data_IF_554016383376
#
_entry.id   IF_554016383376
#
_cell.length_a   1.000
_cell.length_b   1.000
_cell.length_c   1.000
_cell.angle_alpha   90.00
_cell.angle_beta   90.00
_cell.angle_gamma   90.00
#
_symmetry.space_group_name_H-M   'P 1'
#
loop_
_entity.id
_entity.type
_entity.pdbx_description
1 polymer ?
#
# COMPACT_ATOMS: atom_id res chain seq x y z
N UNK A 1 5.24 3.01 -14.54
CA UNK A 1 6.40 3.73 -13.01
C UNK A 1 7.54 4.33 -13.62
N UNK A 2 6.95 5.42 -13.29
CA UNK A 2 8.29 6.38 -14.06
C UNK A 2 7.74 8.13 -13.07
N UNK A 3 8.11 9.07 -12.59
CA UNK A 3 8.39 10.05 -12.31
C UNK A 3 6.89 10.40 -10.95
N UNK A 4 6.76 9.63 -10.59
CA UNK A 4 5.95 9.92 -8.67
C UNK A 4 6.50 9.76 -7.80
N UNK A 5 7.39 8.63 -7.57
CA UNK A 5 8.31 8.02 -6.72
C UNK A 5 9.09 6.78 -6.55
N UNK A 6 10.86 7.69 -6.35
CA UNK A 6 11.95 6.33 -6.48
C UNK A 6 11.24 5.46 -6.20
N UNK A 7 11.45 4.22 -7.12
CA UNK A 7 11.51 2.87 -6.74
C UNK A 7 12.03 2.33 -5.55
N UNK A 8 13.64 2.97 -5.28
CA UNK A 8 14.54 2.97 -4.14
C UNK A 8 14.19 2.85 -3.08
N UNK A 9 13.00 3.21 -2.69
CA UNK A 9 12.17 4.13 -1.77
C UNK A 9 11.83 2.13 -0.83
N UNK A 10 11.22 1.28 -1.59
CA UNK A 10 10.43 0.03 -0.79
C UNK A 10 11.04 -1.48 -0.85
N UNK A 11 12.27 -1.38 -0.59
CA UNK A 11 12.83 -2.69 -0.37
C UNK A 11 12.78 -3.75 -1.60
N UNK A 12 12.37 -3.14 -2.90
CA UNK A 12 12.39 -4.60 -4.00
C UNK A 12 13.67 -4.62 -4.30
N UNK A 13 14.00 -5.78 -4.70
CA UNK A 13 15.07 -5.82 -5.38
C UNK A 13 15.42 -5.33 -6.57
N UNK A 14 16.73 -4.86 -6.54
CA UNK A 14 16.90 -3.90 -7.47
C UNK A 14 16.52 -4.52 -9.46
N UNK A 15 16.70 -5.34 -9.73
CA UNK A 15 16.77 -6.00 -10.53
C UNK A 15 15.86 -6.23 -11.07
N UNK A 16 14.50 -5.86 -9.97
CA UNK A 16 13.44 -6.42 -10.16
C UNK A 16 12.69 -5.04 -10.82
N UNK A 17 13.06 -4.26 -9.83
CA UNK A 17 12.51 -2.69 -10.20
C UNK A 17 12.86 -2.28 -11.38
N UNK A 18 14.16 -2.44 -12.31
CA UNK A 18 14.11 -2.24 -13.14
C UNK A 18 13.71 -2.99 -14.06
N UNK A 19 13.24 -4.34 -14.04
CA UNK A 19 12.64 -4.62 -15.15
C UNK A 19 10.92 -4.28 -15.02
N UNK A 20 10.58 -4.04 -13.64
CA UNK A 20 9.41 -3.16 -13.58
C UNK A 20 8.86 -1.98 -14.41
N UNK A 21 10.08 -0.92 -14.15
CA UNK A 21 10.24 0.17 -14.71
C UNK A 21 10.30 -0.22 -16.43
N UNK A 22 10.84 -0.97 -17.15
CA UNK A 22 11.31 -0.63 -18.76
C UNK A 22 9.86 -1.29 -18.62
N UNK A 23 9.28 -2.43 -18.53
CA UNK A 23 7.49 -2.89 -18.76
C UNK A 23 6.55 -1.81 -18.44
N UNK A 24 6.56 -1.28 -17.74
CA UNK A 24 5.49 -0.72 -17.28
C UNK A 24 4.65 0.85 -17.83
N UNK A 25 3.46 0.32 -18.76
CA UNK A 25 3.07 1.30 -19.66
C UNK A 25 2.35 2.57 -18.94
N UNK A 26 1.72 2.07 -18.05
CA UNK A 26 1.32 3.61 -17.10
C UNK A 26 2.06 3.83 -15.71
N UNK A 27 1.54 5.08 -15.36
CA UNK A 27 2.51 5.20 -13.76
C UNK A 27 1.00 6.09 -13.27
N UNK A 28 0.66 5.79 -11.93
CA UNK A 28 -0.76 6.66 -11.87
C UNK A 28 -0.26 6.53 -10.38
N UNK A 29 -1.08 8.07 -10.12
CA UNK A 29 -0.30 8.59 -8.21
C UNK A 29 -1.32 8.25 -7.57
N UNK A 30 -2.65 7.47 -8.10
CA UNK A 30 -3.39 7.02 -7.22
C UNK A 30 -4.15 5.85 -7.22
N UNK A 31 -5.30 5.42 -6.39
CA UNK A 31 -5.60 4.25 -6.53
C UNK A 31 -7.00 3.97 -6.76
N UNK A 32 -7.92 4.62 -6.98
CA UNK A 32 -8.82 4.63 -7.93
C UNK A 32 -8.62 4.56 -9.01
N UNK A 33 -7.55 5.50 -9.51
CA UNK A 33 -7.27 5.90 -11.16
C UNK A 33 -6.81 4.66 -11.21
N UNK A 34 -5.73 4.09 -10.61
CA UNK A 34 -5.24 2.80 -11.31
C UNK A 34 -6.47 1.13 -10.95
N UNK A 35 -7.62 1.30 -10.41
CA UNK A 35 -8.76 0.81 -10.63
C UNK A 35 -9.39 0.66 -12.13
N UNK A 36 -9.35 1.90 -12.27
CA UNK A 36 -10.38 1.90 -13.55
C UNK A 36 -9.57 1.82 -14.72
N UNK A 37 -8.53 2.10 -14.65
CA UNK A 37 -7.25 1.32 -15.39
C UNK A 37 -7.28 -0.38 -15.83
N UNK A 38 -7.01 -0.68 -14.79
CA UNK A 38 -7.10 -2.20 -14.74
C UNK A 38 -8.36 -2.93 -15.47
N UNK A 39 -9.51 -2.13 -14.62
CA UNK A 39 -11.31 -2.82 -15.31
C UNK A 39 -10.90 -2.44 -16.67
N UNK A 40 -10.82 -1.42 -17.23
CA UNK A 40 -11.21 -1.11 -18.22
C UNK A 40 -9.93 -1.79 -19.32
N UNK A 41 -8.39 -1.84 -19.21
CA UNK A 41 -7.25 -2.03 -20.10
C UNK A 41 -6.90 -3.60 -19.66
N UNK A 42 -7.84 -4.25 -18.62
CA UNK A 42 -6.80 -5.29 -18.21
C UNK A 42 -5.35 -5.37 -17.76
N UNK A 43 -4.92 -4.12 -18.22
CA UNK A 43 -2.99 -4.26 -17.36
C UNK A 43 -2.90 -4.51 -15.97
N UNK A 44 -2.50 -5.30 -15.44
CA UNK A 44 -2.48 -5.61 -14.17
C UNK A 44 -1.49 -4.34 -13.37
N UNK A 45 -1.74 -4.18 -12.24
CA UNK A 45 -1.87 -3.56 -10.89
C UNK A 45 -0.79 -3.89 -10.31
N UNK A 46 0.20 -3.52 -9.55
CA UNK A 46 0.56 -3.93 -7.95
C UNK A 46 0.61 -2.95 -7.34
N UNK A 47 -0.05 -2.92 -6.29
CA UNK A 47 -0.91 -2.44 -4.90
C UNK A 47 -0.77 -3.11 -3.49
N UNK A 48 -0.34 -2.14 -2.55
CA UNK A 48 -0.74 -2.60 -1.26
C UNK A 48 -2.01 -3.16 -0.80
N UNK A 49 -2.21 -4.28 0.14
CA UNK A 49 -3.18 -5.02 0.06
C UNK A 49 -4.51 -3.72 0.86
N UNK A 50 -4.51 -3.03 1.30
CA UNK A 50 -5.59 -2.57 1.83
C UNK A 50 -6.06 -1.74 0.71
N UNK A 51 -5.24 -1.02 -0.19
CA UNK A 51 -5.52 -0.68 -2.09
C UNK A 51 -6.29 -1.76 -2.39
N UNK A 52 -6.18 -2.93 -2.71
CA UNK A 52 -6.69 -4.25 -3.01
C UNK A 52 -7.58 -4.35 -2.29
N UNK A 53 -8.17 -4.55 -1.37
CA UNK A 53 -9.31 -4.81 -1.06
C UNK A 53 -10.23 -3.46 -0.92
N UNK A 54 -9.67 -2.48 -1.03
CA UNK A 54 -10.76 -1.15 -1.17
C UNK A 54 -11.10 -1.56 -2.97
N UNK A 55 -10.44 -1.80 -3.76
CA UNK A 55 -10.42 -2.44 -5.44
C UNK A 55 -11.27 -3.25 -5.57
N UNK A 56 -11.12 -3.98 -5.05
CA UNK A 56 -12.25 -5.76 -4.82
C UNK A 56 -13.50 -4.92 -4.66
N UNK A 57 -13.96 -4.03 -3.64
CA UNK A 57 -15.36 -3.69 -3.13
C UNK A 57 -16.12 -3.01 -4.06
N UNK A 58 -15.24 -2.29 -5.22
CA UNK A 58 -15.91 -1.87 -6.37
C UNK A 58 -16.00 -2.78 -7.50
N UNK A 59 -15.78 -3.83 -7.46
CA UNK A 59 -16.24 -4.70 -8.11
C UNK A 59 -15.32 -4.74 -9.46
N UNK A 60 -15.58 -5.95 -10.84
CA UNK A 60 -14.42 -6.11 -12.06
C UNK A 60 -13.04 -6.05 -11.82
N UNK A 61 -12.76 -6.34 -10.82
CA UNK A 61 -11.23 -6.87 -10.76
C UNK A 61 -11.33 -8.13 -10.01
N UNK A 62 -10.29 -8.74 -10.30
CA UNK A 62 -9.51 -9.60 -9.24
C UNK A 62 -8.27 -9.65 -8.75
N UNK A 63 -8.17 -9.73 -7.05
CA UNK A 63 -6.78 -9.71 -5.89
C UNK A 63 -6.47 -11.32 -6.36
N UNK A 64 -5.03 -11.51 -6.72
CA UNK A 64 -3.96 -12.24 -6.76
C UNK A 64 -2.57 -11.87 -4.99
N UNK A 65 -3.25 -12.51 -4.20
CA UNK A 65 -2.26 -11.94 -3.62
C UNK A 65 -0.96 -12.43 -3.92
N UNK A 66 0.93 -11.89 -4.11
CA UNK A 66 1.81 -11.99 -4.31
C UNK A 66 2.60 -12.27 -2.89
N UNK A 67 2.74 -13.83 -2.98
CA UNK A 67 3.41 -14.47 -1.47
C UNK A 67 4.95 -13.56 -1.53
N UNK A 68 4.85 -12.82 -0.60
CA UNK A 68 6.47 -11.98 -0.61
C UNK A 68 6.60 -11.49 1.02
N UNK A 69 8.09 -11.68 0.95
CA UNK A 69 8.38 -11.70 2.67
C UNK A 69 8.87 -10.19 2.53
N UNK A 70 7.42 -9.35 2.57
CA UNK A 70 7.84 -7.93 2.47
C UNK A 70 7.44 -7.43 3.75
N UNK A 71 7.84 -6.66 4.69
CA UNK A 71 7.42 -6.38 5.80
C UNK A 71 7.05 -4.79 5.44
N UNK A 72 5.95 -4.72 5.80
CA UNK A 72 5.16 -3.18 5.10
C UNK A 72 5.02 -2.65 6.83
N UNK A 73 5.93 -1.37 6.97
CA UNK A 73 6.19 -0.87 7.69
C UNK A 73 5.04 0.32 8.01
N UNK A 74 3.83 0.55 8.98
CA UNK A 74 2.86 1.06 8.85
C UNK A 74 3.19 1.99 9.72
N UNK A 75 3.61 3.51 10.12
CA UNK A 75 4.22 4.55 11.37
C UNK A 75 3.49 5.60 10.97
N UNK A 76 2.97 6.17 12.27
CA UNK A 76 2.10 7.55 12.70
C UNK A 76 3.29 8.33 13.06
N UNK A 77 3.02 9.18 12.48
CA UNK A 77 4.23 10.66 12.36
C UNK A 77 3.40 11.55 13.21
N UNK A 78 3.84 12.01 14.05
CA UNK A 78 3.51 13.46 15.39
C UNK A 78 4.37 14.37 15.75
N UNK A 79 3.87 15.69 15.65
CA UNK A 79 4.94 16.62 16.37
C UNK A 79 5.02 15.99 17.41
N UNK A 80 5.92 15.36 18.12
CA UNK A 80 6.68 14.53 19.14
C UNK A 80 5.44 14.26 20.35
N UNK A 81 5.87 13.42 21.39
CA UNK A 81 5.12 13.00 22.08
C UNK A 81 5.07 13.92 23.22
N UNK A 82 5.68 14.63 23.93
CA UNK A 82 5.75 16.07 24.75
C UNK A 82 4.77 16.83 23.87
N UNK A 83 4.82 16.89 22.81
CA UNK A 83 3.88 18.29 22.41
C UNK A 83 2.30 17.32 21.62
N UNK A 84 1.92 16.77 22.13
CA UNK A 84 0.57 15.51 21.97
C UNK A 84 -0.06 16.04 22.69
N UNK A 85 -1.39 16.66 22.15
CA UNK A 85 -2.89 16.78 23.79
C UNK A 85 -3.05 15.30 23.82
N UNK A 86 -4.15 15.45 24.71
CA UNK A 86 -4.46 13.91 25.18
C UNK A 86 -5.20 13.22 23.78
N UNK A 87 -6.54 14.29 23.36
CA UNK A 87 -6.93 13.44 22.14
C UNK A 87 -5.99 13.20 21.35
N UNK A 88 -5.45 13.94 20.93
CA UNK A 88 -3.99 13.32 19.55
C UNK A 88 -3.55 12.00 20.03
N UNK A 89 -3.06 11.59 21.58
CA UNK A 89 -2.86 10.39 22.05
C UNK A 89 -3.77 9.74 22.08
N UNK A 90 -4.85 9.64 22.46
CA UNK A 90 -5.54 8.64 22.54
C UNK A 90 -6.32 8.04 21.27
N UNK A 91 -6.34 9.15 19.80
CA UNK A 91 -6.42 8.83 18.25
C UNK A 91 -5.15 7.89 17.62
N UNK A 92 -4.22 8.17 18.46
CA UNK A 92 -2.72 7.45 18.18
C UNK A 92 -3.13 6.24 18.29
N UNK A 93 -3.63 5.51 19.65
CA UNK A 93 -3.41 4.75 20.66
C UNK A 93 -4.51 3.83 19.79
N UNK A 94 -5.63 4.74 19.18
CA UNK A 94 -6.76 4.04 18.78
C UNK A 94 -6.31 3.22 17.25
N UNK A 95 -5.77 4.02 16.73
CA UNK A 95 -5.29 3.57 15.35
C UNK A 95 -4.26 2.21 15.40
N UNK A 96 -2.92 2.80 16.40
CA UNK A 96 -2.30 1.39 16.24
C UNK A 96 -3.15 0.49 17.10
N UNK A 97 -4.19 0.23 18.07
CA UNK A 97 -4.63 -1.00 18.12
C UNK A 97 -5.73 -1.52 17.24
N UNK A 98 -6.30 -0.42 16.22
CA UNK A 98 -7.06 -0.78 15.11
C UNK A 98 -6.53 -1.44 14.26
N UNK A 99 -4.89 -1.21 13.73
CA UNK A 99 -3.94 -2.23 12.48
C UNK A 99 -4.03 -3.08 13.48
N UNK A 100 -3.15 -3.22 14.39
CA UNK A 100 -2.76 -4.56 15.55
C UNK A 100 -4.22 -5.53 15.07
N UNK A 101 -5.26 -5.27 15.27
CA UNK A 101 -6.42 -6.47 15.21
C UNK A 101 -7.06 -6.15 13.11
N UNK A 102 -6.22 -5.63 12.70
CA UNK A 102 -6.93 -5.72 11.08
C UNK A 102 -6.02 -7.23 10.81
N UNK A 103 -6.66 -8.09 10.21
CA UNK A 103 -6.54 -9.11 9.41
C UNK A 103 -5.66 -9.53 8.73
N UNK A 104 -5.22 -7.87 7.82
CA UNK A 104 -4.03 -8.16 6.37
C UNK A 104 -3.36 -8.05 6.98
N UNK A 105 -3.22 -6.98 7.85
CA UNK A 105 -1.73 -6.62 9.18
C UNK A 105 -1.67 -8.06 9.75
N UNK A 106 -2.25 -8.70 10.66
CA UNK A 106 -1.99 -9.73 11.46
C UNK A 106 -1.40 -10.95 11.35
N UNK A 107 -2.23 -11.38 9.59
CA UNK A 107 -1.76 -12.48 9.27
C UNK A 107 -0.37 -12.21 8.78
N UNK A 108 0.37 -10.59 8.35
CA UNK A 108 1.61 -10.96 7.71
C UNK A 108 2.93 -11.00 9.08
N UNK A 109 2.05 -11.13 9.96
CA UNK A 109 2.82 -10.84 11.42
C UNK A 109 3.67 -12.72 11.86
N UNK A 110 2.60 -13.54 11.24
CA UNK A 110 3.22 -14.90 11.51
C UNK A 110 3.95 -15.58 10.67
#
# INVERSE_FOLDING_TARGET
FGNVYPLEMQGMEEQLSEHLQQNARYSVANVLTASSLVRETGIPAIVDPFSARMTLDQGGVAIRPLQQNLRYHIAIITRGVDTMTQETRHLAEALITGFEADPIISAAAN
#
